data_IF_735163891251
#
_entry.id   IF_735163891251
#
_cell.length_a   1.000
_cell.length_b   1.000
_cell.length_c   1.000
_cell.angle_alpha   90.00
_cell.angle_beta   90.00
_cell.angle_gamma   90.00
#
_symmetry.space_group_name_H-M   'P 1'
#
loop_
_entity.id
_entity.type
_entity.pdbx_description
1 polymer ?
#
# COMPACT_ATOMS: atom_id res chain seq x y z
N UNK A 1 -13.92 10.09 -16.70
CA UNK A 1 -12.37 10.43 -17.08
C UNK A 1 -12.25 9.06 -18.07
N UNK A 2 -10.82 8.76 -18.41
CA UNK A 2 -10.21 7.83 -18.60
C UNK A 2 -10.55 6.32 -18.26
N UNK A 3 -10.67 6.01 -16.80
CA UNK A 3 -11.18 5.16 -16.01
C UNK A 3 -12.23 4.84 -16.45
N UNK A 4 -13.10 5.49 -16.73
CA UNK A 4 -14.81 5.00 -16.73
C UNK A 4 -15.22 3.23 -17.83
N UNK A 5 -13.60 3.56 -18.79
CA UNK A 5 -13.69 1.63 -20.05
C UNK A 5 -13.53 0.79 -18.55
N UNK A 6 -12.43 1.39 -17.69
CA UNK A 6 -12.16 -0.17 -16.75
C UNK A 6 -13.04 -0.12 -15.92
N UNK A 7 -13.88 0.95 -15.12
CA UNK A 7 -15.07 0.38 -14.94
C UNK A 7 -16.22 -0.21 -15.10
N UNK A 8 -16.30 -0.01 -16.40
CA UNK A 8 -17.27 -0.77 -17.24
C UNK A 8 -17.13 -2.14 -17.97
N UNK A 9 -15.99 -2.73 -17.97
CA UNK A 9 -15.22 -3.57 -18.41
C UNK A 9 -15.42 -4.98 -16.80
N UNK A 10 -14.99 -4.10 -15.66
CA UNK A 10 -14.87 -5.03 -14.58
C UNK A 10 -16.28 -5.25 -13.74
N UNK A 11 -17.50 -4.37 -14.38
CA UNK A 11 -18.54 -4.38 -14.22
C UNK A 11 -19.19 -5.70 -14.90
N UNK A 12 -18.52 -5.14 -15.81
CA UNK A 12 -19.12 -6.99 -17.79
C UNK A 12 -18.51 -8.07 -16.57
N UNK A 13 -17.45 -8.27 -15.83
CA UNK A 13 -16.74 -9.14 -15.23
C UNK A 13 -17.86 -9.89 -14.40
N UNK A 14 -18.28 -9.04 -13.48
CA UNK A 14 -19.01 -9.13 -12.60
C UNK A 14 -20.54 -9.62 -12.84
N UNK A 15 -20.91 -9.45 -13.70
CA UNK A 15 -22.56 -9.67 -14.16
C UNK A 15 -22.47 -11.08 -14.97
N UNK A 16 -21.52 -10.73 -15.58
CA UNK A 16 -21.53 -12.67 -16.54
C UNK A 16 -20.84 -13.40 -15.53
N UNK A 17 -20.48 -13.24 -14.30
CA UNK A 17 -20.13 -14.24 -13.50
C UNK A 17 -18.75 -14.87 -13.37
N UNK A 18 -17.93 -14.20 -14.75
CA UNK A 18 -16.36 -14.03 -14.74
C UNK A 18 -15.74 -14.13 -13.45
N UNK A 19 -15.79 -13.44 -12.36
CA UNK A 19 -15.40 -13.09 -11.40
C UNK A 19 -16.21 -13.79 -10.36
N UNK A 20 -15.69 -14.22 -8.77
CA UNK A 20 -16.50 -14.71 -8.11
C UNK A 20 -15.97 -13.72 -6.47
N UNK A 21 -16.13 -12.86 -6.37
CA UNK A 21 -15.35 -12.06 -4.99
C UNK A 21 -15.47 -13.08 -3.65
N UNK A 22 -16.46 -13.65 -3.45
CA UNK A 22 -16.54 -14.35 -2.36
C UNK A 22 -15.75 -15.37 -2.37
N UNK A 23 -15.97 -16.27 -3.70
CA UNK A 23 -14.84 -17.75 -3.70
C UNK A 23 -13.69 -16.57 -3.58
N UNK A 24 -13.34 -15.74 -4.10
CA UNK A 24 -11.57 -15.58 -4.54
C UNK A 24 -11.27 -15.06 -2.40
N UNK A 25 -12.19 -14.91 -1.91
CA UNK A 25 -11.49 -14.66 -0.45
C UNK A 25 -11.06 -15.37 0.86
N UNK A 26 -11.78 -16.72 0.17
CA UNK A 26 -11.31 -17.94 0.35
C UNK A 26 -10.38 -18.53 -0.29
N UNK A 27 -9.76 -18.34 -1.44
CA UNK A 27 -8.08 -18.27 -1.80
C UNK A 27 -7.06 -18.06 -0.71
N UNK A 28 -5.94 -18.85 -1.68
CA UNK A 28 -4.49 -18.18 -0.66
C UNK A 28 -4.20 -16.98 -1.71
N UNK A 29 -3.11 -16.34 -0.73
CA UNK A 29 -2.80 -14.73 -1.42
C UNK A 29 -2.19 -14.88 -3.00
N UNK A 30 -1.52 -16.57 -3.23
CA UNK A 30 -0.74 -15.91 -4.51
C UNK A 30 -2.11 -16.45 -5.73
N UNK A 31 -3.24 -16.87 -5.30
CA UNK A 31 -4.22 -17.20 -6.27
C UNK A 31 -4.78 -16.07 -6.39
N UNK A 32 -5.59 -15.15 -5.22
CA UNK A 32 -6.12 -13.88 -5.42
C UNK A 32 -5.49 -12.66 -6.17
N UNK A 33 -3.69 -12.62 -6.32
CA UNK A 33 -2.50 -11.78 -6.68
C UNK A 33 -3.40 -12.21 -8.09
N UNK A 34 -3.42 -13.47 -8.77
CA UNK A 34 -3.01 -13.92 -9.85
C UNK A 34 -4.44 -13.57 -10.90
N UNK A 35 -5.19 -14.10 -9.53
CA UNK A 35 -7.04 -13.95 -10.49
C UNK A 35 -7.02 -11.79 -10.71
N UNK A 36 -6.82 -11.18 -9.72
CA UNK A 36 -7.45 -9.95 -9.49
C UNK A 36 -6.70 -9.53 -10.86
N UNK A 37 -5.19 -9.41 -11.41
CA UNK A 37 -3.95 -8.93 -12.36
C UNK A 37 -4.64 -9.22 -13.43
N UNK A 38 -6.04 -10.22 -14.12
CA UNK A 38 -6.46 -10.71 -15.12
C UNK A 38 -7.10 -9.79 -15.25
N UNK A 39 -7.97 -8.74 -14.27
CA UNK A 39 -8.88 -7.80 -14.62
C UNK A 39 -8.58 -6.38 -15.45
N UNK A 40 -9.06 -5.92 -16.06
CA UNK A 40 -8.50 -4.92 -17.05
C UNK A 40 -8.45 -3.41 -16.58
N UNK A 41 -7.79 -3.28 -16.67
CA UNK A 41 -7.33 -1.87 -15.60
C UNK A 41 -6.98 -2.16 -14.13
N UNK A 42 -6.63 -3.15 -13.79
CA UNK A 42 -6.10 -3.77 -12.80
C UNK A 42 -4.54 -4.03 -12.58
N UNK A 43 -3.77 -2.64 -12.25
CA UNK A 43 -2.39 -3.63 -11.93
C UNK A 43 -1.67 -3.46 -10.59
N UNK A 44 -0.64 -4.28 -10.55
CA UNK A 44 0.43 -4.34 -9.12
C UNK A 44 -0.09 -3.43 -7.69
N UNK A 45 0.06 -2.29 -7.84
CA UNK A 45 -0.70 -1.16 -7.05
C UNK A 45 -1.90 -1.70 -6.35
N UNK A 46 -2.92 -1.36 -7.86
CA UNK A 46 -4.40 -1.99 -7.72
C UNK A 46 -4.20 -3.08 -6.92
N UNK A 47 -3.69 -4.17 -7.01
CA UNK A 47 -3.58 -5.02 -6.40
C UNK A 47 -3.20 -5.67 -4.97
N UNK A 48 -2.17 -4.52 -4.67
CA UNK A 48 -1.55 -4.37 -3.50
C UNK A 48 -2.76 -3.73 -2.41
N UNK A 49 -3.33 -2.30 -3.20
CA UNK A 49 -4.51 -1.83 -2.24
C UNK A 49 -5.48 -2.99 -1.88
N UNK A 50 -5.87 -3.67 -2.98
CA UNK A 50 -6.97 -5.07 -2.48
C UNK A 50 -6.42 -5.94 -1.99
N UNK A 51 -5.13 -6.39 -1.41
CA UNK A 51 -4.85 -7.47 -0.52
C UNK A 51 -4.92 -6.90 0.37
N UNK A 52 -4.27 -6.12 0.68
CA UNK A 52 -4.26 -5.23 1.98
C UNK A 52 -6.01 -4.57 2.58
N UNK A 53 -6.70 -4.11 2.24
CA UNK A 53 -7.92 -3.63 2.24
C UNK A 53 -8.96 -4.65 1.90
N UNK A 54 -9.06 -5.49 1.50
CA UNK A 54 -10.32 -6.14 0.56
C UNK A 54 -9.92 -7.78 1.38
N UNK A 55 -9.02 -8.18 1.36
CA UNK A 55 -8.36 -9.16 1.32
C UNK A 55 -7.91 -9.54 2.52
N UNK A 56 -7.19 -8.66 3.54
CA UNK A 56 -6.74 -8.63 4.49
C UNK A 56 -5.40 -9.46 5.06
N UNK A 57 -4.42 -9.38 3.64
CA UNK A 57 -3.25 -9.09 4.31
C UNK A 57 -2.84 -8.49 4.81
N UNK A 58 -2.73 -8.69 6.43
CA UNK A 58 -1.81 -7.22 6.36
C UNK A 58 -0.67 -7.39 6.85
N UNK A 59 0.24 -8.55 6.57
CA UNK A 59 1.32 -8.78 6.52
C UNK A 59 2.06 -8.32 4.93
N UNK A 60 1.15 -7.77 4.12
CA UNK A 60 1.50 -7.68 2.29
C UNK A 60 2.34 -5.71 2.19
N UNK A 61 3.76 -6.30 2.62
CA UNK A 61 4.43 -5.37 2.89
C UNK A 61 5.24 -5.42 2.23
N UNK A 62 6.22 -4.81 0.40
CA UNK A 62 6.83 -5.21 -0.08
C UNK A 62 7.92 -4.66 -0.78
N UNK A 63 7.30 -3.56 -0.95
CA UNK A 63 7.96 -2.11 -1.43
C UNK A 63 7.34 -1.05 -0.65
N UNK A 64 8.65 -0.04 -0.76
CA UNK A 64 8.96 0.88 -0.67
C UNK A 64 9.22 2.43 -1.42
N UNK A 65 8.51 2.91 -1.70
CA UNK A 65 8.38 4.46 -2.82
C UNK A 65 9.77 5.34 -2.28
N UNK A 66 10.87 5.85 -3.48
CA UNK A 66 11.39 6.71 -2.91
C UNK A 66 11.18 7.74 -1.90
N UNK A 67 9.74 8.19 -2.58
CA UNK A 67 9.48 8.71 -1.29
C UNK A 67 8.88 8.23 0.18
N UNK A 68 8.54 7.47 0.15
CA UNK A 68 7.93 6.62 1.51
C UNK A 68 9.54 6.05 1.79
N UNK A 69 10.94 5.83 1.39
CA UNK A 69 12.16 5.55 1.94
C UNK A 69 12.22 6.76 2.43
N UNK A 70 12.53 8.23 1.91
CA UNK A 70 12.65 9.47 2.98
C UNK A 70 12.38 9.34 3.90
N UNK A 71 10.45 9.58 4.36
CA UNK A 71 10.43 9.44 4.98
C UNK A 71 10.49 8.44 6.51
N UNK A 72 10.52 6.86 6.09
CA UNK A 72 10.55 5.99 7.06
C UNK A 72 11.87 6.18 7.35
N UNK A 73 12.81 6.54 6.62
CA UNK A 73 14.54 6.83 6.91
C UNK A 73 14.36 8.28 8.07
N UNK A 74 13.89 9.02 8.23
CA UNK A 74 13.46 10.08 9.18
C UNK A 74 12.59 9.73 10.69
N UNK A 75 11.55 8.90 10.48
CA UNK A 75 11.00 8.17 11.30
C UNK A 75 11.40 7.36 12.16
N UNK A 76 12.20 6.04 11.59
CA UNK A 76 12.38 4.69 11.88
C UNK A 76 14.13 5.15 12.51
N UNK A 77 14.69 5.70 11.94
CA UNK A 77 16.07 6.03 12.25
C UNK A 77 16.37 7.30 12.40
N UNK A 78 15.96 8.31 12.56
CA UNK A 78 16.06 9.99 12.62
C UNK A 78 17.33 10.34 11.46
N UNK A 79 17.36 9.68 10.26
CA UNK A 79 17.97 10.19 9.33
C UNK A 79 17.71 10.91 8.31
N UNK A 80 18.58 11.79 7.95
CA UNK A 80 18.35 13.13 6.98
C UNK A 80 17.28 12.53 5.48
N UNK A 81 16.22 12.99 5.40
CA UNK A 81 15.65 12.76 4.19
C UNK A 81 16.59 12.61 2.99
N UNK A 82 17.48 13.37 2.77
CA UNK A 82 18.26 13.40 1.45
C UNK A 82 19.41 12.29 1.68
N UNK A 83 19.44 11.94 2.40
CA UNK A 83 20.70 10.90 2.53
C UNK A 83 19.86 9.40 3.13
N UNK A 84 19.02 8.60 2.34
CA UNK A 84 17.47 7.70 3.17
C UNK A 84 18.87 6.90 3.64
N UNK A 85 18.06 5.94 4.44
CA UNK A 85 18.76 4.41 4.82
C UNK A 85 17.97 3.18 3.42
N UNK A 86 19.32 2.27 3.50
CA UNK A 86 18.69 1.20 2.25
C UNK A 86 17.09 0.66 2.41
N UNK A 87 16.50 0.59 1.57
CA UNK A 87 15.15 0.18 1.74
C UNK A 87 15.00 -0.97 2.38
N UNK A 88 16.00 -2.06 1.45
CA UNK A 88 16.39 -3.29 2.89
C UNK A 88 16.16 -3.43 4.36
N UNK A 89 16.70 -2.20 5.20
CA UNK A 89 17.11 -2.36 6.46
C UNK A 89 15.21 -1.67 6.76
N UNK A 90 14.82 -0.69 5.80
CA UNK A 90 13.64 -0.39 6.12
C UNK A 90 12.90 -1.54 6.33
N UNK A 91 12.60 -1.75 5.08
CA UNK A 91 12.15 -3.31 5.32
C UNK A 91 12.62 -4.75 6.48
N UNK A 92 13.31 -4.75 6.62
CA UNK A 92 13.76 -5.67 7.94
C UNK A 92 13.27 -4.84 9.24
N UNK A 93 13.47 -3.53 9.93
CA UNK A 93 12.77 -3.00 10.93
C UNK A 93 11.46 -3.41 10.83
N UNK A 94 10.70 -3.30 9.44
CA UNK A 94 9.19 -3.44 9.89
C UNK A 94 8.85 -4.98 9.97
N UNK A 95 10.15 -5.77 9.77
CA UNK A 95 9.35 -7.49 10.42
C UNK A 95 9.20 -7.56 11.69
N UNK A 96 9.94 -6.60 12.91
CA UNK A 96 9.30 -7.02 14.15
C UNK A 96 7.79 -7.04 14.20
N UNK A 97 6.96 -6.08 13.27
CA UNK A 97 5.49 -6.24 13.33
C UNK A 97 4.90 -7.29 12.95
N UNK A 98 5.40 -8.60 12.54
CA UNK A 98 5.11 -9.80 11.79
C UNK A 98 4.24 -9.70 11.19
N UNK A 99 3.13 -10.09 11.35
CA UNK A 99 1.84 -10.33 10.29
C UNK A 99 0.73 -9.04 10.27
N UNK A 100 1.55 -7.75 11.02
CA UNK A 100 1.10 -6.70 11.57
C UNK A 100 1.52 -5.45 10.59
N UNK A 101 2.98 -6.27 9.67
CA UNK A 101 3.69 -5.17 9.78
C UNK A 101 3.08 -3.75 8.07
N UNK A 102 1.96 -4.12 7.61
CA UNK A 102 1.19 -3.17 6.68
C UNK A 102 0.45 -2.06 7.57
N UNK A 103 -0.19 -2.96 8.39
CA UNK A 103 -1.10 -2.18 9.55
C UNK A 103 -0.66 -1.59 10.44
N UNK A 104 0.42 -1.30 11.00
CA UNK A 104 1.87 -0.62 11.73
C UNK A 104 2.31 0.20 10.70
N UNK A 105 2.50 0.07 9.53
CA UNK A 105 2.57 1.43 8.52
C UNK A 105 1.72 2.40 8.61
N UNK A 106 -0.23 1.54 7.89
CA UNK A 106 -0.65 2.52 7.75
C UNK A 106 -0.69 3.15 9.47
N UNK A 107 -1.29 2.89 10.66
CA UNK A 107 -1.55 3.97 11.94
C UNK A 107 -0.21 4.70 11.64
N UNK A 108 1.46 4.40 11.61
CA UNK A 108 2.05 5.44 11.30
C UNK A 108 2.17 6.70 10.38
N UNK A 109 1.52 6.14 9.13
CA UNK A 109 1.17 7.43 8.49
C UNK A 109 -0.12 8.04 9.24
N UNK A 110 -1.19 7.54 9.15
CA UNK A 110 -2.64 8.12 10.42
C UNK A 110 -1.70 9.04 11.44
N UNK A 111 -1.00 8.74 12.52
CA UNK A 111 -0.32 9.17 13.31
C UNK A 111 0.73 10.61 12.52
N UNK A 112 1.09 10.15 11.57
CA UNK A 112 2.33 11.19 10.93
C UNK A 112 1.43 12.62 10.50
N UNK A 113 0.25 11.95 9.68
CA UNK A 113 -0.51 13.08 8.83
C UNK A 113 -1.59 13.98 9.75
N UNK A 114 -1.99 13.50 10.91
CA UNK A 114 -3.28 13.64 12.36
C UNK A 114 -1.83 14.70 12.94
N UNK A 115 -0.68 14.36 13.51
CA UNK A 115 0.64 15.43 14.07
C UNK A 115 0.70 17.08 13.24
N UNK A 116 0.93 16.55 11.56
CA UNK A 116 0.91 17.32 10.47
C UNK A 116 0.21 18.56 10.53
N UNK A 117 -1.67 17.34 10.66
CA UNK A 117 -2.57 18.91 10.42
C UNK A 117 -2.37 19.56 11.65
N UNK A 118 -2.44 19.33 13.05
CA UNK A 118 -2.04 20.08 14.27
C UNK A 118 -0.67 20.87 14.61
N UNK A 119 0.17 20.59 13.57
CA UNK A 119 1.14 21.13 14.02
C UNK A 119 2.49 21.12 13.05
N UNK A 120 3.34 21.93 12.48
CA UNK A 120 4.36 22.69 12.00
C UNK A 120 5.53 21.20 11.67
N UNK A 121 5.70 20.40 10.79
CA UNK A 121 6.85 19.53 10.90
C UNK A 121 7.20 19.94 10.02
N UNK A 122 8.34 20.94 9.73
CA UNK A 122 9.08 21.27 8.81
C UNK A 122 10.11 20.60 7.97
N UNK A 123 10.88 19.11 8.67
CA UNK A 123 11.19 18.07 7.20
C UNK A 123 9.97 17.58 6.73
N UNK A 124 8.99 17.49 6.86
CA UNK A 124 7.73 16.67 5.91
C UNK A 124 6.99 17.47 5.35
N UNK A 125 7.28 19.23 5.43
CA UNK A 125 6.78 19.80 4.51
C UNK A 125 7.52 19.92 3.40
N UNK A 126 8.87 19.88 3.81
CA UNK A 126 9.59 19.51 2.55
C UNK A 126 9.39 18.52 1.43
N UNK A 127 9.21 17.19 1.82
CA UNK A 127 8.41 16.16 1.50
C UNK A 127 7.09 16.04 0.83
N UNK A 128 6.75 16.78 1.28
CA UNK A 128 4.70 16.76 0.67
C UNK A 128 4.88 17.89 0.09
N UNK A 129 4.96 17.65 -1.38
CA UNK A 129 4.35 18.93 -2.24
C UNK A 129 3.01 18.66 -2.59
N UNK A 130 2.40 19.82 -2.44
CA UNK A 130 0.74 19.92 -2.37
C UNK A 130 0.77 20.93 -3.96
#
# INVERSE_FOLDING_TARGET
>A
GYRAKSIKKIDDYFSQGLINETELRAKDRETQMTELLKLYGVGPATVWYLLFDVFHHWDFFNHVSPWEQKIYSKLFFDRDPENPVPVKKILKHLEKFGKYKQLAVHYIWEDLFWKRKNEKIPWLEKEIRL
#
